data_IF_012679197471
#
_entry.id   IF_012679197471
#
_cell.length_a   1.000
_cell.length_b   1.000
_cell.length_c   1.000
_cell.angle_alpha   90.00
_cell.angle_beta   90.00
_cell.angle_gamma   90.00
#
_symmetry.space_group_name_H-M   'P 1'
#
loop_
_entity.id
_entity.type
_entity.pdbx_description
1 polymer ?
#
# COMPACT_ATOMS: atom_id res chain seq x y z
N UNK A 1 14.08 13.71 -8.64
CA UNK A 1 13.36 12.62 -8.56
C UNK A 1 13.37 11.91 -7.76
N UNK A 2 12.51 11.77 -6.71
CA UNK A 2 12.37 10.95 -5.75
C UNK A 2 11.31 9.85 -6.08
N UNK A 3 11.25 8.99 -5.60
CA UNK A 3 10.61 7.69 -5.70
C UNK A 3 9.19 7.84 -4.29
N UNK A 4 8.09 8.58 -3.98
CA UNK A 4 7.31 8.26 -3.02
C UNK A 4 5.89 7.25 -3.03
N UNK A 5 5.68 6.70 -2.21
CA UNK A 5 4.37 5.47 -1.81
C UNK A 5 3.12 6.68 -1.46
N UNK A 6 2.48 6.69 -2.33
CA UNK A 6 1.08 7.28 -2.14
C UNK A 6 -0.54 6.52 -2.07
N UNK A 7 -1.50 6.65 -1.87
CA UNK A 7 -2.67 5.88 -1.82
C UNK A 7 -3.22 6.82 -2.97
N UNK A 8 -3.82 5.39 -3.54
CA UNK A 8 -4.40 5.51 -5.03
C UNK A 8 -5.47 6.83 -5.05
N UNK A 9 -5.75 6.82 -3.87
CA UNK A 9 -7.06 8.17 -4.02
C UNK A 9 -6.38 9.64 -3.85
N UNK A 10 -5.32 9.43 -3.33
CA UNK A 10 -4.19 10.92 -3.72
C UNK A 10 -4.09 11.11 -4.95
N UNK A 11 -3.90 10.31 -6.09
CA UNK A 11 -3.71 10.14 -7.16
C UNK A 11 -3.95 10.82 -7.96
N UNK A 12 -3.44 12.26 -9.01
CA UNK A 12 -4.15 12.68 -9.83
C UNK A 12 -3.81 12.59 -11.34
N UNK A 13 -4.27 12.76 -12.14
CA UNK A 13 -4.33 12.82 -13.73
C UNK A 13 -2.90 13.48 -14.07
N UNK A 14 -1.87 13.05 -14.40
CA UNK A 14 -0.22 13.87 -14.58
C UNK A 14 0.10 13.68 -13.86
N UNK A 15 0.09 12.70 -13.07
CA UNK A 15 1.88 12.11 -11.57
C UNK A 15 1.96 10.82 -12.34
N UNK A 16 3.53 10.93 -12.42
CA UNK A 16 4.26 9.55 -12.89
C UNK A 16 4.50 8.59 -12.19
N UNK A 17 4.68 7.31 -13.11
CA UNK A 17 4.70 5.69 -11.91
C UNK A 17 5.93 6.03 -11.76
N UNK A 18 6.55 5.74 -10.40
CA UNK A 18 7.89 5.29 -10.14
C UNK A 18 8.24 4.13 -10.40
N UNK A 19 7.56 2.91 -10.69
CA UNK A 19 8.11 1.88 -10.50
C UNK A 19 6.86 0.51 -11.50
N UNK A 20 7.22 0.26 -12.15
CA UNK A 20 6.69 -0.60 -13.05
C UNK A 20 5.68 -1.95 -11.45
N UNK A 21 4.33 -1.91 -12.29
CA UNK A 21 3.32 -3.34 -11.61
C UNK A 21 3.03 -4.14 -12.15
N UNK A 22 2.98 -5.24 -11.49
CA UNK A 22 2.88 -6.67 -11.88
C UNK A 22 0.93 -7.14 -10.98
N UNK A 23 0.39 -7.67 -11.69
CA UNK A 23 -0.52 -8.50 -11.05
C UNK A 23 0.26 -9.87 -10.72
N UNK A 24 -0.70 -10.60 -9.69
CA UNK A 24 0.10 -11.90 -8.94
C UNK A 24 0.49 -12.96 -10.45
N UNK A 25 0.16 -12.86 -11.29
CA UNK A 25 0.00 -13.90 -11.92
C UNK A 25 1.78 -12.94 -12.92
N UNK A 26 2.24 -12.46 -12.75
CA UNK A 26 3.72 -11.47 -13.42
C UNK A 26 3.48 -10.81 -14.21
N UNK A 27 2.14 -10.82 -14.90
CA UNK A 27 1.96 -9.33 -16.20
C UNK A 27 1.64 -8.23 -15.62
N UNK A 28 2.85 -7.18 -16.64
CA UNK A 28 2.72 -5.99 -16.13
C UNK A 28 1.65 -5.21 -16.53
N UNK A 29 0.89 -4.28 -14.97
CA UNK A 29 -0.20 -3.57 -15.14
C UNK A 29 -0.21 -2.40 -15.74
N UNK A 30 1.05 -1.71 -15.49
CA UNK A 30 1.65 -0.64 -15.90
C UNK A 30 3.08 -0.28 -15.43
N UNK A 31 3.47 0.31 -16.48
CA UNK A 31 5.12 0.09 -16.48
C UNK A 31 5.39 1.80 -15.43
N UNK A 32 6.98 1.12 -15.69
CA UNK A 32 8.00 2.61 -15.22
C UNK A 32 7.60 3.50 -15.93
N UNK A 33 7.51 5.38 -15.54
CA UNK A 33 7.55 6.08 -16.48
C UNK A 33 6.14 6.61 -17.01
N UNK A 34 5.33 5.53 -16.59
CA UNK A 34 3.94 5.97 -17.21
C UNK A 34 3.18 7.21 -16.85
N UNK A 35 2.82 8.11 -17.19
CA UNK A 35 1.76 9.33 -17.11
C UNK A 35 0.59 8.41 -16.18
N UNK A 36 -0.10 9.01 -15.39
CA UNK A 36 -0.98 8.07 -15.05
C UNK A 36 -2.17 8.98 -15.28
N UNK A 37 -3.21 8.76 -15.89
CA UNK A 37 -4.59 9.30 -16.45
C UNK A 37 -5.95 8.98 -15.39
N UNK A 38 -6.84 9.19 -15.71
CA UNK A 38 -8.08 9.06 -15.14
C UNK A 38 -8.87 7.09 -15.45
N UNK A 39 -8.26 7.20 -16.94
CA UNK A 39 -8.67 5.32 -16.92
C UNK A 39 -7.39 4.58 -16.45
N UNK A 40 -5.76 4.71 -16.48
CA UNK A 40 -5.11 4.12 -15.38
C UNK A 40 -5.33 4.05 -14.19
N UNK A 41 -6.38 5.15 -13.37
CA UNK A 41 -6.80 5.47 -11.85
C UNK A 41 -7.56 4.22 -11.64
N UNK A 42 -8.65 4.28 -12.94
CA UNK A 42 -9.32 3.78 -12.70
C UNK A 42 -9.73 1.84 -12.57
N UNK A 43 -8.56 1.75 -13.60
CA UNK A 43 -7.84 0.18 -13.94
C UNK A 43 -7.39 -0.54 -12.37
N UNK A 44 -6.76 0.67 -12.00
CA UNK A 44 -5.81 0.30 -10.83
C UNK A 44 -7.00 0.05 -9.59
N UNK A 45 -7.59 0.93 -9.80
CA UNK A 45 -8.67 0.59 -8.70
C UNK A 45 -9.56 -0.51 -8.82
N UNK A 46 -9.65 -0.69 -10.10
CA UNK A 46 -10.60 -1.81 -10.24
C UNK A 46 -9.84 -2.98 -10.05
N UNK A 47 -8.41 -3.71 -9.66
CA UNK A 47 -7.81 -4.01 -9.75
C UNK A 47 -7.35 -4.60 -8.29
N UNK A 48 -7.90 -3.47 -7.43
CA UNK A 48 -8.32 -3.45 -5.59
C UNK A 48 -6.46 -3.10 -5.24
N UNK A 49 -5.60 -2.26 -6.40
CA UNK A 49 -4.50 -1.57 -5.72
C UNK A 49 -4.82 -0.47 -4.94
N UNK A 50 -4.40 -0.18 -3.34
CA UNK A 50 -4.64 0.60 -2.56
C UNK A 50 -3.58 1.72 -2.55
N UNK A 51 -2.26 1.36 -3.11
CA UNK A 51 -0.91 2.26 -2.97
C UNK A 51 0.15 2.02 -4.09
N UNK A 52 0.36 3.16 -4.51
CA UNK A 52 1.28 3.06 -5.60
C UNK A 52 2.82 3.99 -5.64
N UNK A 53 3.77 3.82 -6.02
CA UNK A 53 4.99 4.52 -6.31
C UNK A 53 4.97 5.64 -7.52
N UNK A 54 4.81 6.73 -6.93
CA UNK A 54 5.27 8.17 -7.99
C UNK A 54 6.50 8.69 -8.22
N UNK A 55 6.42 9.52 -8.98
CA UNK A 55 7.94 9.67 -9.47
C UNK A 55 7.35 11.37 -8.51
N UNK A 56 8.39 11.66 -7.54
CA UNK A 56 7.97 13.50 -7.56
C UNK A 56 9.35 14.38 -8.01
N UNK A 57 8.61 15.00 -8.58
CA UNK A 57 9.53 16.20 -9.11
C UNK A 57 9.40 17.61 -8.25
N UNK A 58 8.45 17.53 -7.20
CA UNK A 58 8.43 18.33 -6.22
C UNK A 58 9.11 18.26 -5.41
N UNK A 59 10.10 19.68 -4.78
CA UNK A 59 11.05 19.58 -3.71
C UNK A 59 9.99 19.57 -2.37
N UNK A 60 8.89 19.64 -2.37
CA UNK A 60 7.67 20.16 -1.57
C UNK A 60 6.59 19.10 -1.41
N UNK A 61 6.00 18.66 -0.02
CA UNK A 61 4.96 18.22 0.60
C UNK A 61 4.11 16.71 -0.22
N UNK A 62 4.72 15.91 0.12
CA UNK A 62 3.17 14.94 0.71
C UNK A 62 3.27 14.11 1.76
N UNK A 63 3.89 14.09 2.97
CA UNK A 63 3.75 13.06 4.11
C UNK A 63 3.21 13.84 5.43
N UNK A 64 2.14 13.22 5.72
CA UNK A 64 0.96 13.52 6.64
C UNK A 64 -0.25 12.65 6.08
N UNK A 65 -0.39 11.67 6.14
CA UNK A 65 -1.55 10.72 6.82
C UNK A 65 -1.35 9.20 6.69
N UNK A 66 -0.77 8.60 5.29
CA UNK A 66 -0.73 7.22 5.32
C UNK A 66 0.35 6.50 6.50
N UNK A 67 1.00 7.50 6.95
CA UNK A 67 2.26 6.35 7.84
C UNK A 67 1.45 6.24 9.12
N UNK A 68 0.97 7.13 9.54
CA UNK A 68 0.34 7.38 10.70
C UNK A 68 -0.80 6.34 10.82
N UNK A 69 -1.68 5.82 9.86
CA UNK A 69 -2.12 5.10 9.84
C UNK A 69 -1.63 3.64 9.39
N UNK A 70 -0.71 3.60 8.60
CA UNK A 70 0.03 2.29 8.64
C UNK A 70 0.94 1.65 9.84
N UNK A 71 1.13 2.70 10.64
CA UNK A 71 2.13 2.56 12.22
C UNK A 71 1.14 2.01 12.93
N UNK A 72 -0.39 2.84 12.88
CA UNK A 72 -1.32 2.46 14.06
C UNK A 72 -1.47 0.83 13.47
N UNK A 73 -2.04 0.48 12.17
CA UNK A 73 -2.55 -1.19 11.82
C UNK A 73 -0.94 -1.73 12.09
N UNK A 74 -0.18 -1.67 11.96
CA UNK A 74 1.02 -2.23 12.35
C UNK A 74 1.02 -2.32 13.67
N UNK A 75 1.24 -1.58 14.21
CA UNK A 75 1.04 -1.73 15.99
C UNK A 75 0.01 -3.12 16.31
N UNK A 76 -1.39 -2.25 16.24
CA UNK A 76 -2.37 -3.04 15.85
C UNK A 76 -2.44 -4.75 16.08
N UNK A 77 -1.75 -4.97 15.09
CA UNK A 77 -1.53 -6.23 13.94
C UNK A 77 0.05 -6.90 14.94
N UNK A 78 0.70 -6.32 15.41
CA UNK A 78 1.80 -6.84 16.30
C UNK A 78 0.97 -7.37 17.70
N UNK A 79 0.41 -6.68 17.93
CA UNK A 79 0.01 -7.29 19.05
C UNK A 79 -1.11 -8.27 19.33
N UNK A 80 -1.85 -8.32 18.22
CA UNK A 80 -2.25 -9.42 18.09
C UNK A 80 -1.93 -10.86 17.36
N UNK A 81 -0.81 -10.57 17.25
CA UNK A 81 0.02 -11.81 16.89
C UNK A 81 0.89 -11.80 18.09
N UNK A 82 1.08 -11.12 19.08
CA UNK A 82 2.17 -11.36 20.26
C UNK A 82 0.73 -12.20 21.00
N UNK A 83 -0.51 -11.50 21.40
CA UNK A 83 -1.85 -12.29 22.26
C UNK A 83 -1.92 -13.77 21.24
N UNK A 84 -2.01 -14.39 20.39
CA UNK A 84 -1.95 -15.51 19.59
C UNK A 84 -0.31 -16.34 20.13
N UNK A 85 0.83 -15.21 20.05
CA UNK A 85 1.98 -16.16 20.48
C UNK A 85 2.05 -16.78 21.81
N UNK A 86 1.48 -16.06 22.68
CA UNK A 86 1.24 -16.06 24.27
C UNK A 86 0.33 -17.03 24.52
N UNK A 87 -1.09 -17.06 23.72
CA UNK A 87 -1.91 -18.28 23.76
C UNK A 87 -1.19 -19.95 23.71
N UNK A 88 -0.67 -19.79 22.74
CA UNK A 88 -0.01 -21.03 22.08
C UNK A 88 1.18 -21.65 23.31
N UNK A 89 1.90 -20.13 23.56
CA UNK A 89 3.06 -20.82 24.79
C UNK A 89 2.54 -21.03 26.08
N UNK A 90 0.95 -20.76 26.33
CA UNK A 90 0.64 -21.18 27.56
C UNK A 90 -0.55 -22.50 27.10
N UNK A 91 -0.42 -23.14 26.17
CA UNK A 91 -1.41 -23.91 26.11
C UNK A 91 -2.91 -23.70 25.96
N UNK A 92 -3.16 -22.48 25.58
CA UNK A 92 -4.73 -22.42 25.17
C UNK A 92 -5.18 -22.57 24.09
N UNK A 93 -6.48 -22.87 23.89
CA UNK A 93 -7.05 -22.67 22.60
C UNK A 93 -6.42 -21.59 21.67
N UNK A 94 -6.53 -21.11 20.60
CA UNK A 94 -6.11 -19.94 19.63
C UNK A 94 -7.17 -19.86 18.82
N UNK A 95 -8.08 -18.55 19.26
CA UNK A 95 -9.08 -18.08 17.96
C UNK A 95 -8.72 -18.22 17.13
N UNK A 96 -9.04 -18.96 15.68
CA UNK A 96 -8.80 -18.64 14.39
C UNK A 96 -9.53 -17.05 13.44
N UNK A 97 -10.73 -17.33 14.38
CA UNK A 97 -11.24 -15.85 13.66
C UNK A 97 -10.80 -14.42 14.54
N UNK A 98 -9.99 -14.26 14.84
CA UNK A 98 -9.16 -13.23 15.15
C UNK A 98 -7.66 -12.88 14.11
N UNK A 99 -7.56 -13.54 13.53
CA UNK A 99 -6.59 -13.01 12.48
C UNK A 99 -6.59 -13.41 11.14
#
# INVERSE_FOLDING_TARGET
MRKVIVSLNECKSGMQIGETMFNEYGAVIVAENTVLDDHIIRKLNNLGVTRVKILDDSDGMVIANSNELFKAQYNENVEVIKDVLHEISSGKNVDMNRV
#
